data_IF_968095292254
#
_entry.id   IF_968095292254
#
_cell.length_a   1.000
_cell.length_b   1.000
_cell.length_c   1.000
_cell.angle_alpha   90.00
_cell.angle_beta   90.00
_cell.angle_gamma   90.00
#
_symmetry.space_group_name_H-M   'P 1'
#
loop_
_entity.id
_entity.type
_entity.pdbx_description
1 polymer ?
#
# COMPACT_ATOMS: atom_id res chain seq x y z
N UNK A 1 13.14 25.04 -2.27
CA UNK A 1 12.79 23.56 -2.34
C UNK A 1 11.80 22.89 -3.63
N UNK A 2 13.35 22.11 -4.64
CA UNK A 2 13.48 21.83 -5.67
C UNK A 2 12.09 20.82 -6.25
N UNK A 3 11.41 21.66 -7.29
CA UNK A 3 11.23 20.94 -8.49
C UNK A 3 10.93 19.10 -8.68
N UNK A 4 12.01 19.22 -8.27
CA UNK A 4 12.60 17.25 -8.07
C UNK A 4 12.22 16.64 -7.25
N UNK A 5 11.54 17.33 -6.32
CA UNK A 5 10.78 16.52 -5.27
C UNK A 5 9.68 16.82 -5.14
N UNK A 6 8.94 17.58 -5.87
CA UNK A 6 7.23 17.18 -6.54
C UNK A 6 6.99 16.27 -7.57
N UNK A 7 8.12 15.75 -8.19
CA UNK A 7 8.02 14.75 -9.50
C UNK A 7 7.93 13.53 -8.59
N UNK A 8 9.36 13.01 -7.69
CA UNK A 8 9.43 11.81 -7.20
C UNK A 8 8.05 11.18 -6.48
N UNK A 9 7.18 11.80 -6.23
CA UNK A 9 6.20 11.63 -5.29
C UNK A 9 4.91 10.59 -5.96
N UNK A 10 4.83 10.42 -7.56
CA UNK A 10 3.86 9.68 -8.23
C UNK A 10 3.85 8.62 -8.01
N UNK A 11 4.72 7.70 -7.95
CA UNK A 11 4.35 6.36 -8.89
C UNK A 11 5.39 5.27 -7.82
N UNK A 12 6.04 5.81 -6.85
CA UNK A 12 6.76 4.67 -6.22
C UNK A 12 5.72 4.85 -5.00
N UNK A 13 5.00 5.77 -4.30
CA UNK A 13 3.86 5.30 -3.77
C UNK A 13 3.16 4.78 -4.50
N UNK A 14 2.49 3.86 -5.74
CA UNK A 14 1.30 3.77 -6.24
C UNK A 14 1.74 2.14 -6.50
N UNK A 15 2.96 1.99 -6.65
CA UNK A 15 3.68 0.10 -6.50
C UNK A 15 3.73 -0.30 -5.09
N UNK A 16 4.02 1.08 -4.39
CA UNK A 16 3.79 0.45 -2.44
C UNK A 16 2.22 0.45 -2.05
N UNK A 17 1.45 1.06 -2.65
CA UNK A 17 -0.14 1.15 -2.44
C UNK A 17 -0.67 -0.38 -2.50
N UNK A 18 0.10 -1.34 -2.89
CA UNK A 18 -0.33 -2.59 -2.67
C UNK A 18 -0.16 -2.93 -1.49
N UNK A 19 1.09 -2.74 -1.26
CA UNK A 19 1.74 -3.36 0.08
C UNK A 19 1.34 -2.17 1.51
N UNK A 20 1.37 -1.05 1.29
CA UNK A 20 0.59 0.12 2.40
C UNK A 20 -0.90 -0.20 2.31
N UNK A 21 -1.55 -0.52 1.28
CA UNK A 21 -2.98 -0.96 1.51
C UNK A 21 -3.58 -1.39 1.99
N UNK A 22 -2.47 -2.72 2.01
CA UNK A 22 -2.40 -4.11 2.72
C UNK A 22 -2.37 -3.85 4.19
N UNK A 23 -1.25 -2.96 4.70
CA UNK A 23 -0.84 -2.93 6.17
C UNK A 23 -2.25 -1.71 6.51
N UNK A 24 -2.92 -0.85 5.90
CA UNK A 24 -4.33 0.45 6.10
C UNK A 24 -5.25 -0.50 6.05
N UNK A 25 -5.43 -1.80 5.07
CA UNK A 25 -6.44 -2.75 5.44
C UNK A 25 -6.47 -3.79 6.02
N UNK A 26 -5.88 -3.89 7.12
CA UNK A 26 -5.81 -5.19 7.96
C UNK A 26 -6.44 -4.54 8.91
N UNK A 27 -6.90 -3.33 9.41
CA UNK A 27 -7.29 -3.19 10.18
C UNK A 27 -9.13 -3.12 10.51
N UNK A 28 -10.20 -4.44 10.56
CA UNK A 28 -11.22 -3.99 11.02
C UNK A 28 -12.24 -5.04 11.55
N UNK A 29 -12.12 -5.54 12.88
CA UNK A 29 -13.45 -5.78 13.56
C UNK A 29 -12.95 -5.35 14.90
N UNK A 30 -13.67 -4.67 15.26
CA UNK A 30 -13.43 -4.35 17.10
C UNK A 30 -11.83 -3.33 17.64
N UNK A 31 -12.10 -3.13 18.58
CA UNK A 31 -10.59 -2.42 18.64
C UNK A 31 -9.69 -2.83 19.60
N UNK A 32 -9.93 -4.52 19.64
CA UNK A 32 -9.07 -5.19 20.51
C UNK A 32 -8.16 -5.82 18.81
N UNK A 33 -8.66 -6.23 17.97
CA UNK A 33 -8.30 -6.69 16.45
C UNK A 33 -7.32 -5.72 15.74
N UNK A 34 -7.27 -4.65 15.58
CA UNK A 34 -6.35 -3.42 14.75
C UNK A 34 -4.98 -4.00 15.66
N UNK A 35 -4.86 -3.74 16.72
CA UNK A 35 -4.00 -4.00 17.94
C UNK A 35 -3.13 -5.28 18.05
N UNK A 36 -3.89 -5.99 17.75
CA UNK A 36 -3.55 -7.85 17.89
C UNK A 36 -3.30 -8.00 16.50
N UNK A 37 -3.65 -7.26 14.97
CA UNK A 37 -2.79 -7.73 14.05
C UNK A 37 -1.98 -6.94 13.82
N UNK A 38 -1.67 -5.54 14.25
CA UNK A 38 -0.39 -5.00 14.37
C UNK A 38 1.00 -5.46 15.02
N UNK A 39 0.05 -6.27 16.40
CA UNK A 39 1.46 -6.54 17.02
C UNK A 39 1.99 -8.04 16.69
N UNK A 40 1.46 -8.43 15.69
CA UNK A 40 1.84 -9.83 14.92
C UNK A 40 1.95 -9.43 13.48
N UNK A 41 2.42 -8.23 13.06
CA UNK A 41 2.46 -8.13 11.41
C UNK A 41 3.95 -8.32 11.16
N UNK A 42 4.55 -8.55 12.22
CA UNK A 42 6.20 -9.57 12.70
C UNK A 42 6.18 -11.00 11.12
N UNK A 43 4.90 -11.51 12.23
CA UNK A 43 4.41 -12.90 11.92
C UNK A 43 4.21 -12.99 9.97
N UNK A 44 3.47 -11.78 9.90
CA UNK A 44 3.19 -12.23 8.58
C UNK A 44 3.92 -11.33 7.73
N UNK A 45 4.90 -10.07 8.19
CA UNK A 45 5.80 -10.07 6.99
C UNK A 45 7.20 -11.10 6.93
N UNK A 46 7.25 -12.03 7.80
CA UNK A 46 8.17 -13.11 7.53
C UNK A 46 7.49 -14.28 6.81
N UNK A 47 5.97 -14.45 6.71
CA UNK A 47 5.49 -15.94 6.35
C UNK A 47 5.39 -14.87 4.77
N UNK A 48 5.29 -13.56 4.58
CA UNK A 48 4.96 -13.43 3.24
C UNK A 48 6.55 -13.33 2.54
N UNK A 49 7.48 -13.20 3.49
CA UNK A 49 9.44 -13.47 2.74
C UNK A 49 10.04 -14.59 2.53
N UNK A 50 8.85 -15.91 3.32
CA UNK A 50 9.45 -16.82 2.98
C UNK A 50 8.43 -17.74 1.85
N UNK A 51 7.92 -16.68 0.90
CA UNK A 51 7.36 -16.78 -0.30
C UNK A 51 8.03 -16.70 -1.21
N UNK A 52 9.28 -15.47 -0.89
CA UNK A 52 10.26 -15.86 -2.02
C UNK A 52 11.71 -16.09 -1.71
N UNK A 53 12.30 -16.38 -0.51
CA UNK A 53 13.57 -16.84 0.06
C UNK A 53 13.34 -17.54 1.29
N UNK A 54 14.00 -18.88 1.52
CA UNK A 54 14.13 -19.73 2.39
C UNK A 54 15.71 -18.99 3.42
N UNK A 55 15.36 -17.91 4.29
CA UNK A 55 16.22 -17.98 5.22
C UNK A 55 17.11 -19.04 6.42
N UNK A 56 18.46 -18.88 6.42
CA UNK A 56 19.04 -19.58 7.70
C UNK A 56 18.56 -19.25 9.08
N UNK A 57 18.01 -19.90 10.01
CA UNK A 57 18.50 -19.69 11.33
C UNK A 57 19.28 -18.18 11.87
N UNK A 58 20.64 -17.80 10.99
CA UNK A 58 20.84 -17.01 11.49
C UNK A 58 20.37 -15.65 10.60
N UNK A 59 20.25 -15.95 9.43
CA UNK A 59 19.94 -14.69 8.64
C UNK A 59 18.46 -14.42 9.09
N UNK A 60 17.51 -15.44 9.28
CA UNK A 60 16.15 -14.98 10.26
C UNK A 60 16.32 -14.34 11.40
N UNK A 61 17.13 -14.49 12.04
CA UNK A 61 17.59 -13.88 13.83
C UNK A 61 18.27 -12.34 13.78
N UNK A 62 18.60 -12.44 12.16
CA UNK A 62 19.05 -10.80 11.96
C UNK A 62 17.93 -10.04 11.35
N UNK A 63 17.82 -10.43 10.94
CA UNK A 63 15.82 -10.16 9.64
C UNK A 63 15.06 -9.55 11.29
N UNK A 64 14.75 -10.18 11.62
CA UNK A 64 13.88 -10.07 12.93
C UNK A 64 14.26 -8.95 13.81
N UNK A 65 15.52 -9.22 14.34
CA UNK A 65 15.94 -7.87 15.05
C UNK A 65 16.06 -6.27 13.92
N UNK A 66 16.23 -6.71 12.51
CA UNK A 66 15.77 -5.44 11.91
C UNK A 66 14.69 -5.42 11.69
N UNK A 67 13.70 -6.23 11.50
CA UNK A 67 12.35 -5.97 11.56
C UNK A 67 11.24 -5.07 12.75
N UNK A 68 11.98 -5.86 13.83
CA UNK A 68 11.99 -5.44 14.87
C UNK A 68 12.15 -3.68 15.23
N UNK A 69 13.19 -2.99 14.85
CA UNK A 69 13.43 -2.18 14.84
C UNK A 69 13.16 -1.00 13.73
N UNK A 70 12.39 -1.31 12.86
CA UNK A 70 11.57 -0.98 11.95
C UNK A 70 10.39 -1.02 12.36
N UNK A 71 9.74 -1.69 13.49
CA UNK A 71 8.01 -1.59 13.60
C UNK A 71 8.21 -0.67 14.97
N UNK A 72 9.29 -0.16 15.78
CA UNK A 72 9.52 0.45 16.79
C UNK A 72 9.51 1.80 16.11
N UNK A 73 10.41 2.23 15.14
CA UNK A 73 10.48 3.49 14.49
C UNK A 73 9.21 4.03 13.62
N UNK A 74 8.24 2.72 13.13
CA UNK A 74 7.02 2.97 12.56
C UNK A 74 5.58 3.62 13.95
N UNK A 75 5.74 2.94 14.80
CA UNK A 75 5.14 3.01 16.04
C UNK A 75 5.35 4.32 16.59
N UNK A 76 6.70 4.59 16.72
CA UNK A 76 6.94 5.80 17.56
C UNK A 76 6.97 7.20 16.51
N UNK A 77 7.13 6.80 15.36
CA UNK A 77 6.73 8.09 14.54
C UNK A 77 6.07 8.45 13.34
N UNK A 78 5.18 6.97 12.92
CA UNK A 78 4.05 7.22 11.57
C UNK A 78 2.83 6.86 12.46
N UNK A 79 2.73 6.14 13.90
CA UNK A 79 1.23 5.76 13.88
C UNK A 79 0.94 7.02 14.84
N UNK A 80 1.42 8.23 15.46
CA UNK A 80 0.77 9.52 16.02
C UNK A 80 0.91 10.21 14.59
N UNK A 81 1.31 10.34 13.77
CA UNK A 81 1.19 11.31 12.52
C UNK A 81 0.01 10.52 11.79
N UNK A 82 -0.67 9.20 11.69
CA UNK A 82 -1.29 8.63 11.66
C UNK A 82 -2.98 8.86 12.21
N UNK A 83 -2.65 9.26 13.85
CA UNK A 83 -3.20 9.82 14.10
C UNK A 83 -4.49 11.14 13.75
N UNK A 84 -3.75 12.06 13.65
CA UNK A 84 -3.76 13.45 13.33
C UNK A 84 -4.22 13.33 11.96
N UNK A 85 -3.54 12.52 10.86
CA UNK A 85 -4.56 12.12 9.56
C UNK A 85 -6.05 11.80 9.87
N UNK A 86 -6.40 10.76 10.70
CA UNK A 86 -8.17 10.79 11.22
C UNK A 86 -8.72 11.64 11.65
N UNK A 87 -7.68 12.45 12.50
CA UNK A 87 -8.73 13.58 13.48
C UNK A 87 -8.89 14.68 12.39
N UNK A 88 -8.14 14.60 11.06
CA UNK A 88 -8.90 15.81 10.39
C UNK A 88 -9.42 15.07 9.16
N UNK A 89 -9.23 14.08 8.94
CA UNK A 89 -10.40 13.07 8.63
C UNK A 89 -11.87 13.28 8.96
N UNK A 90 -12.22 13.40 10.44
CA UNK A 90 -13.45 13.17 10.92
C UNK A 90 -13.69 14.85 10.80
N UNK A 91 -12.57 16.00 10.94
CA UNK A 91 -12.98 17.32 10.42
C UNK A 91 -13.66 17.49 9.10
N UNK A 92 -12.71 16.91 7.87
CA UNK A 92 -13.44 16.88 6.62
C UNK A 92 -14.87 16.45 6.65
N UNK A 93 -15.05 15.43 7.46
CA UNK A 93 -16.45 15.21 7.34
C UNK A 93 -17.76 16.09 7.79
N UNK A 94 -17.10 16.66 9.32
CA UNK A 94 -18.22 17.95 9.55
C UNK A 94 -18.39 18.67 8.49
N UNK A 95 -17.31 19.01 7.56
CA UNK A 95 -17.22 20.30 6.89
C UNK A 95 -17.98 20.00 4.99
N UNK A 96 -18.40 18.43 5.23
CA UNK A 96 -19.56 18.31 3.90
C UNK A 96 -18.30 17.73 2.79
N UNK A 97 -17.04 17.35 3.41
CA UNK A 97 -16.29 16.41 2.46
C UNK A 97 -15.85 17.92 1.36
N UNK A 98 -15.43 18.72 1.79
CA UNK A 98 -15.11 19.72 0.24
C UNK A 98 -13.65 18.89 -0.55
N UNK A 99 -14.03 19.45 -1.83
CA UNK A 99 -12.38 18.20 -3.11
C UNK A 99 -11.48 18.91 -2.48
N UNK A 100 -11.01 20.38 -1.98
CA UNK A 100 -9.46 20.67 -2.30
C UNK A 100 -8.93 19.55 -0.65
N UNK A 101 -9.56 19.59 0.03
CA UNK A 101 -9.87 18.97 1.32
C UNK A 101 -8.91 17.78 1.27
N UNK A 102 -9.98 16.95 0.81
CA UNK A 102 -10.21 15.78 0.26
C UNK A 102 -8.74 15.09 -0.78
N UNK A 103 -8.31 16.02 -1.38
CA UNK A 103 -7.35 15.93 -2.57
C UNK A 103 -6.21 16.24 -1.21
N UNK A 104 -6.03 17.65 -0.53
CA UNK A 104 -5.09 17.29 0.08
C UNK A 104 -4.76 16.31 0.90
N UNK A 105 -6.27 15.80 2.16
CA UNK A 105 -5.99 14.67 2.42
C UNK A 105 -4.98 12.84 1.59
N UNK A 106 -5.87 13.13 0.65
CA UNK A 106 -5.03 11.87 -0.39
C UNK A 106 -3.79 12.01 -0.46
N UNK A 107 -2.92 13.24 -0.71
CA UNK A 107 -1.77 13.84 -0.67
C UNK A 107 -1.04 13.32 0.43
N UNK A 108 -1.46 13.61 1.89
CA UNK A 108 -0.82 13.49 2.71
C UNK A 108 -1.13 11.94 2.91
N UNK A 109 -1.53 11.01 2.82
CA UNK A 109 -1.99 9.94 2.99
C UNK A 109 -0.66 9.27 1.72
N UNK A 110 -0.45 9.68 0.74
CA UNK A 110 1.23 9.44 -0.13
C UNK A 110 1.87 9.54 0.03
N UNK A 111 2.28 10.97 0.97
CA UNK A 111 3.42 11.34 1.34
C UNK A 111 3.87 9.79 3.09
N UNK A 112 2.54 9.64 3.38
CA UNK A 112 3.00 8.66 4.83
C UNK A 112 3.72 7.34 3.96
N UNK A 113 2.95 6.90 2.86
CA UNK A 113 3.59 5.98 2.17
C UNK A 113 4.73 5.89 1.87
N UNK A 114 5.17 7.53 1.45
CA UNK A 114 6.42 7.39 0.84
C UNK A 114 7.40 7.66 1.98
N UNK A 115 7.51 7.91 3.22
CA UNK A 115 7.90 8.01 4.15
C UNK A 115 8.65 6.46 4.37
N UNK A 116 7.44 5.79 4.69
CA UNK A 116 7.66 4.85 4.97
C UNK A 116 8.54 3.82 4.45
N UNK A 117 8.65 3.72 2.83
CA UNK A 117 9.11 3.86 1.85
C UNK A 117 10.98 3.43 1.90
N UNK A 118 11.39 4.00 1.83
CA UNK A 118 12.84 4.10 2.76
C UNK A 118 13.61 3.29 3.66
N UNK A 119 12.89 3.20 5.06
CA UNK A 119 12.93 2.23 5.71
C UNK A 119 13.04 0.96 5.74
N UNK A 120 12.01 0.95 4.85
CA UNK A 120 11.44 -0.29 4.46
C UNK A 120 12.81 -0.84 3.69
N UNK A 121 12.58 0.04 2.21
CA UNK A 121 13.81 -0.86 1.42
C UNK A 121 15.08 -0.71 1.91
N UNK A 122 15.35 -0.14 3.18
CA UNK A 122 16.81 -0.60 3.88
C UNK A 122 16.55 -1.61 4.50
N UNK A 123 15.24 -2.42 5.02
CA UNK A 123 15.28 -3.90 5.67
C UNK A 123 15.54 -4.58 4.54
N UNK A 124 14.94 -4.46 3.40
CA UNK A 124 15.12 -5.38 2.36
C UNK A 124 16.18 -5.72 1.74
N UNK A 125 17.50 -4.22 1.51
CA UNK A 125 18.80 -4.22 1.22
C UNK A 125 19.55 -4.75 2.34
N UNK A 126 19.50 -4.79 3.53
CA UNK A 126 20.26 -5.55 4.24
C UNK A 126 19.97 -6.81 4.59
N UNK A 127 18.94 -7.17 4.11
CA UNK A 127 18.01 -8.83 4.11
C UNK A 127 18.90 -9.08 3.19
N UNK A 128 18.70 -8.67 1.82
CA UNK A 128 19.89 -9.65 0.60
C UNK A 128 21.11 -9.27 0.43
N UNK A 129 22.08 -8.19 1.21
CA UNK A 129 23.57 -8.65 1.80
C UNK A 129 23.79 -9.74 2.52
N UNK A 130 22.81 -10.39 3.28
CA UNK A 130 22.88 -11.51 4.06
C UNK A 130 22.32 -13.08 2.87
N UNK A 131 22.27 -12.63 2.01
CA UNK A 131 21.33 -13.69 1.12
C UNK A 131 22.89 -14.40 0.26
N UNK A 132 22.98 -15.60 0.21
CA UNK A 132 24.20 -16.39 -0.80
C UNK A 132 23.36 -16.21 -1.89
N UNK A 133 24.50 -16.81 -2.92
CA UNK A 133 23.84 -16.55 -4.34
C UNK A 133 22.63 -17.12 -4.52
N UNK A 134 22.67 -18.74 -4.27
CA UNK A 134 21.69 -19.65 -4.42
C UNK A 134 20.43 -18.86 -3.49
N UNK A 135 20.55 -18.21 -2.55
CA UNK A 135 19.09 -17.58 -2.50
C UNK A 135 18.86 -16.72 -2.64
N UNK A 136 19.88 -15.83 -3.94
CA UNK A 136 19.16 -14.28 -4.26
C UNK A 136 18.74 -15.08 -5.80
N UNK A 137 19.26 -16.38 -6.11
CA UNK A 137 18.52 -16.70 -7.50
C UNK A 137 17.08 -17.69 -6.94
N UNK A 138 17.15 -17.67 -5.79
CA UNK A 138 15.79 -18.23 -5.23
C UNK A 138 14.99 -17.18 -5.19
N UNK A 139 15.38 -16.05 -4.96
CA UNK A 139 14.35 -15.10 -4.77
C UNK A 139 13.69 -14.40 -6.22
N UNK A 140 14.77 -14.48 -7.08
CA UNK A 140 14.85 -13.93 -8.61
C UNK A 140 13.27 -15.03 -9.39
N UNK A 141 13.50 -16.25 -9.15
CA UNK A 141 12.78 -17.24 -9.53
C UNK A 141 11.44 -17.74 -8.93
N UNK A 142 11.07 -17.32 -7.75
CA UNK A 142 10.19 -16.91 -7.37
C UNK A 142 9.18 -15.72 -7.46
N UNK A 143 10.07 -14.40 -7.77
CA UNK A 143 9.42 -13.37 -8.24
C UNK A 143 9.14 -13.28 -9.67
N UNK A 144 9.38 -13.74 -10.43
CA UNK A 144 9.39 -14.42 -11.91
C UNK A 144 7.93 -15.45 -11.99
N UNK A 145 8.37 -16.51 -11.44
CA UNK A 145 6.72 -17.27 -11.33
C UNK A 145 5.56 -16.47 -10.87
N UNK A 146 5.62 -15.56 -9.69
CA UNK A 146 4.40 -15.06 -9.21
C UNK A 146 4.56 -13.91 -10.21
N UNK A 147 5.31 -13.24 -11.20
CA UNK A 147 4.97 -12.57 -12.47
C UNK A 147 4.03 -13.61 -13.80
N UNK A 148 4.49 -14.41 -13.52
CA UNK A 148 4.03 -15.15 -14.38
C UNK A 148 2.20 -15.71 -14.28
N UNK A 149 2.02 -15.84 -12.69
CA UNK A 149 0.93 -16.27 -12.34
C UNK A 149 -0.54 -14.74 -12.43
N UNK A 150 0.08 -13.49 -12.07
CA UNK A 150 -0.26 -12.64 -12.42
C UNK A 150 -0.52 -12.16 -13.88
N UNK A 151 0.36 -12.65 -14.37
CA UNK A 151 -0.35 -12.20 -16.43
C UNK A 151 -1.16 -13.43 -16.51
N UNK A 152 -1.52 -14.50 -16.30
CA UNK A 152 -1.71 -15.61 -16.42
C UNK A 152 -3.72 -15.36 -15.93
N UNK A 153 -3.67 -14.87 -15.25
CA UNK A 153 -5.15 -14.38 -14.01
C UNK A 153 -5.30 -13.22 -14.72
N UNK A 154 -4.85 -12.11 -14.69
CA UNK A 154 -5.13 -10.64 -15.65
C UNK A 154 -5.28 -10.46 -16.70
N UNK A 155 -4.66 -11.44 -17.77
CA UNK A 155 -4.79 -11.25 -18.84
C UNK A 155 -5.76 -12.39 -19.27
N UNK A 156 -6.26 -13.13 -18.51
CA UNK A 156 -7.23 -13.84 -19.02
C UNK A 156 -8.76 -13.25 -18.91
N UNK A 157 -8.80 -12.12 -18.34
CA UNK A 157 -9.95 -11.48 -17.86
C UNK A 157 -10.31 -10.85 -19.14
N UNK A 158 -11.84 -10.40 -19.53
CA UNK A 158 -12.23 -9.80 -20.57
C UNK A 158 -12.73 -8.15 -19.84
N UNK A 159 -12.56 -7.48 -20.90
CA UNK A 159 -13.00 -6.03 -19.92
C UNK A 159 -13.80 -5.68 -19.11
N UNK A 160 -15.38 -6.82 -19.68
CA UNK A 160 -16.28 -6.47 -18.94
C UNK A 160 -16.16 -7.29 -17.32
N UNK A 161 -15.25 -8.51 -17.26
CA UNK A 161 -14.99 -9.17 -16.14
C UNK A 161 -14.03 -7.89 -15.52
N UNK A 162 -13.20 -7.33 -15.62
CA UNK A 162 -11.96 -6.44 -15.01
C UNK A 162 -13.24 -5.32 -14.36
N UNK A 163 -14.23 -5.30 -14.97
CA UNK A 163 -15.30 -3.70 -14.57
C UNK A 163 -15.70 -5.02 -13.41
N UNK A 164 -16.29 -5.17 -13.46
CA UNK A 164 -17.39 -6.51 -12.53
C UNK A 164 -16.75 -6.36 -11.18
N UNK A 165 -15.18 -6.66 -11.09
CA UNK A 165 -14.51 -6.97 -10.68
C UNK A 165 -13.60 -5.50 -9.50
N UNK A 166 -13.67 -4.81 -10.06
CA UNK A 166 -12.91 -3.32 -9.72
C UNK A 166 -14.67 -2.75 -9.09
N UNK A 167 -15.56 -2.61 -9.73
CA UNK A 167 -17.13 -2.68 -9.23
C UNK A 167 -17.10 -3.19 -8.02
N UNK A 168 -16.84 -4.75 -7.29
CA UNK A 168 -17.02 -5.98 -6.31
C UNK A 168 -16.39 -5.57 -5.45
N UNK A 169 -14.65 -4.66 -5.86
CA UNK A 169 -13.72 -4.19 -4.93
C UNK A 169 -13.86 -2.92 -4.42
N UNK A 170 -15.05 -2.00 -4.93
CA UNK A 170 -15.66 -0.72 -4.64
C UNK A 170 -16.37 -0.78 -3.49
N UNK A 171 -17.61 -1.93 -4.19
CA UNK A 171 -18.63 -2.06 -2.79
C UNK A 171 -17.94 -2.84 -2.10
N UNK A 172 -17.05 -3.33 -1.70
CA UNK A 172 -16.56 -4.26 -0.38
C UNK A 172 -15.95 -3.05 0.31
N UNK A 173 -14.84 -2.13 -0.36
CA UNK A 173 -14.66 -1.57 0.46
C UNK A 173 -15.28 -0.30 1.06
N UNK A 174 -16.10 0.45 0.32
CA UNK A 174 -17.00 1.28 0.97
C UNK A 174 -17.50 0.77 2.11
N UNK A 175 -18.37 -0.13 1.66
CA UNK A 175 -19.12 -1.36 2.53
C UNK A 175 -18.92 -1.95 4.12
N UNK A 176 -17.53 -1.79 4.18
CA UNK A 176 -16.92 -1.69 5.17
C UNK A 176 -16.53 -0.46 5.91
N UNK A 177 -16.53 0.44 5.46
CA UNK A 177 -16.60 1.85 6.53
C UNK A 177 -17.88 2.24 6.59
N UNK A 178 -19.07 2.42 5.65
CA UNK A 178 -20.47 2.89 5.59
C UNK A 178 -21.43 2.06 6.28
N UNK A 179 -21.42 0.35 5.99
CA UNK A 179 -22.38 -0.43 5.72
C UNK A 179 -22.71 -0.21 4.48
N UNK A 180 -23.66 -1.10 3.86
CA UNK A 180 -24.35 -1.71 2.69
C UNK A 180 -24.87 -0.04 1.47
N UNK A 181 -24.11 -0.10 1.04
CA UNK A 181 -24.45 0.84 -0.45
C UNK A 181 -25.85 1.19 -0.69
N UNK A 182 -26.00 2.53 -0.62
CA UNK A 182 -27.73 2.78 -1.31
C UNK A 182 -27.18 2.80 -2.72
N UNK A 183 -28.57 2.04 -3.45
CA UNK A 183 -28.70 2.09 -5.13
C UNK A 183 -27.97 3.17 -5.46
N UNK A 184 -28.13 4.54 -5.03
CA UNK A 184 -27.36 5.97 -5.88
C UNK A 184 -26.15 5.73 -5.48
N UNK A 185 -25.97 5.63 -4.51
CA UNK A 185 -24.05 4.82 -4.48
C UNK A 185 -23.95 3.84 -5.25
N UNK A 186 -24.42 2.51 -5.31
CA UNK A 186 -23.86 1.90 -6.45
C UNK A 186 -23.93 2.42 -7.26
N UNK A 187 -24.37 2.77 -8.04
CA UNK A 187 -25.01 3.93 -9.29
C UNK A 187 -23.54 4.61 -9.62
N UNK A 188 -23.14 5.32 -8.50
CA UNK A 188 -21.89 6.23 -8.85
C UNK A 188 -20.82 5.80 -9.02
N UNK A 189 -20.55 4.23 -7.90
CA UNK A 189 -19.65 3.26 -8.44
C UNK A 189 -19.44 2.59 -10.14
N UNK A 190 -20.40 2.18 -10.08
CA UNK A 190 -20.77 1.81 -11.52
C UNK A 190 -20.23 2.90 -12.85
N UNK A 191 -20.72 4.27 -12.41
CA UNK A 191 -20.48 5.21 -13.37
C UNK A 191 -18.70 5.57 -13.28
N UNK A 192 -18.36 5.73 -12.13
CA UNK A 192 -16.86 6.06 -11.84
C UNK A 192 -16.32 4.95 -12.62
N UNK A 193 -16.69 3.18 -12.07
CA UNK A 193 -16.24 2.56 -13.24
C UNK A 193 -15.39 2.24 -14.05
N UNK A 194 -16.71 3.16 -14.96
CA UNK A 194 -16.76 3.17 -16.52
C UNK A 194 -16.20 3.68 -17.08
N UNK A 195 -15.47 4.86 -16.15
CA UNK A 195 -14.94 5.84 -16.66
C UNK A 195 -13.48 5.58 -16.66
N UNK A 196 -12.68 4.52 -15.67
CA UNK A 196 -11.54 4.13 -15.12
C UNK A 196 -10.83 3.38 -16.73
N UNK A 197 -9.77 3.68 -16.94
CA UNK A 197 -8.52 3.06 -17.86
C UNK A 197 -8.11 2.13 -17.02
N UNK A 198 -8.28 0.96 -17.72
CA UNK A 198 -7.51 -0.07 -17.83
C UNK A 198 -6.32 -0.49 -17.80
N UNK A 199 -5.72 -0.35 -16.94
CA UNK A 199 -4.14 -0.24 -16.12
C UNK A 199 -3.61 -1.97 -15.76
N UNK A 200 -3.53 -2.57 -15.78
CA UNK A 200 -3.43 -4.10 -15.28
C UNK A 200 -2.42 -4.56 -16.13
N UNK A 201 -2.82 -4.56 -17.57
CA UNK A 201 -1.56 -4.27 -18.69
C UNK A 201 -0.34 -3.96 -18.82
N UNK A 202 -0.87 -2.38 -18.49
CA UNK A 202 0.69 -1.30 -18.69
C UNK A 202 1.46 -1.89 -16.78
N UNK A 203 0.45 -1.98 -15.92
CA UNK A 203 1.47 -2.57 -14.84
C UNK A 203 2.18 -4.16 -15.07
N UNK A 204 1.43 -4.80 -15.37
CA UNK A 204 1.97 -6.53 -15.64
C UNK A 204 3.11 -5.91 -16.78
N UNK A 205 3.17 -5.04 -17.82
CA UNK A 205 4.39 -5.27 -18.78
C UNK A 205 5.58 -4.35 -18.03
N UNK A 206 5.37 -3.42 -17.35
CA UNK A 206 5.85 -2.69 -16.68
C UNK A 206 6.68 -3.07 -15.13
N UNK A 207 6.34 -3.90 -14.60
CA UNK A 207 6.53 -4.81 -13.49
C UNK A 207 7.10 -5.94 -14.06
N UNK A 208 7.06 -6.39 -15.36
CA UNK A 208 8.01 -7.34 -15.95
C UNK A 208 9.43 -6.80 -16.39
N UNK A 209 9.19 -5.35 -16.89
CA UNK A 209 10.77 -4.93 -16.79
C UNK A 209 11.47 -4.78 -15.85
N UNK A 210 10.78 -4.01 -15.02
CA UNK A 210 11.74 -4.04 -13.43
C UNK A 210 12.15 -5.01 -12.98
N UNK A 211 11.56 -6.34 -12.76
CA UNK A 211 11.38 -7.57 -12.44
C UNK A 211 13.20 -7.84 -13.09
N UNK A 212 13.10 -8.05 -14.51
CA UNK A 212 14.46 -8.44 -15.24
C UNK A 212 15.59 -7.23 -14.66
N UNK A 213 15.39 -6.04 -14.65
CA UNK A 213 16.46 -5.09 -14.10
C UNK A 213 16.74 -5.43 -12.98
N UNK A 214 15.67 -5.89 -12.03
CA UNK A 214 16.28 -5.51 -10.21
C UNK A 214 17.43 -7.59 -10.61
N UNK A 215 16.80 -8.32 -11.05
CA UNK A 215 17.43 -9.86 -11.68
C UNK A 215 18.76 -9.56 -12.27
N UNK A 216 18.88 -8.89 -13.06
CA UNK A 216 20.25 -8.37 -13.55
C UNK A 216 21.59 -8.04 -12.31
N UNK A 217 20.82 -6.76 -11.41
CA UNK A 217 21.06 -6.07 -10.45
C UNK A 217 21.29 -7.28 -9.80
N UNK A 218 20.87 -7.87 -9.02
CA UNK A 218 20.98 -9.51 -7.90
C UNK A 218 22.07 -10.14 -8.22
N UNK A 219 21.61 -10.86 -9.38
CA UNK A 219 22.59 -11.94 -9.61
C UNK A 219 23.91 -11.56 -10.49
N UNK A 220 24.34 -10.42 -10.87
CA UNK A 220 25.91 -9.85 -10.94
C UNK A 220 26.45 -9.58 -9.27
N UNK A 221 25.97 -9.54 -8.41
CA UNK A 221 26.36 -9.39 -7.53
C UNK A 221 28.02 -8.45 -7.22
N UNK A 222 27.59 -7.38 -8.29
CA UNK A 222 28.38 -6.43 -7.77
C UNK A 222 28.02 -6.18 -6.27
N UNK A 223 29.71 -5.07 -5.92
CA UNK A 223 29.65 -4.99 -4.56
C UNK A 223 28.33 -3.30 -3.91
N UNK A 224 28.65 -2.99 -5.52
CA UNK A 224 27.28 -1.95 -5.42
C UNK A 224 26.20 -2.20 -5.69
N UNK A 225 25.48 -3.47 -5.73
CA UNK A 225 24.46 -3.88 -6.18
C UNK A 225 23.12 -2.78 -5.47
N UNK A 226 23.36 -2.82 -3.71
CA UNK A 226 22.35 -1.77 -2.96
C UNK A 226 21.93 -0.52 -3.68
N UNK A 227 23.15 0.38 -4.19
CA UNK A 227 23.06 1.37 -4.40
C UNK A 227 21.99 1.60 -6.08
N UNK A 228 22.73 0.55 -7.03
CA UNK A 228 21.73 -0.16 -8.00
C UNK A 228 20.48 -0.01 -8.16
N UNK A 229 20.16 -0.98 -6.97
CA UNK A 229 18.47 -1.33 -7.00
C UNK A 229 17.81 -0.01 -5.76
N UNK A 230 19.06 1.26 -4.75
CA UNK A 230 17.96 2.32 -5.00
C UNK A 230 17.73 3.34 -6.38
N UNK A 231 19.00 3.34 -7.21
CA UNK A 231 18.75 4.05 -8.11
C UNK A 231 17.53 3.61 -9.42
N UNK A 232 17.28 2.20 -9.29
CA UNK A 232 16.37 1.56 -9.63
C UNK A 232 14.96 2.22 -9.33
N UNK A 233 15.06 2.07 -8.03
CA UNK A 233 13.28 2.46 -7.42
C UNK A 233 13.25 3.92 -7.78
N UNK A 234 14.23 4.45 -7.77
CA UNK A 234 14.25 6.21 -7.40
C UNK A 234 14.26 6.56 -9.25
N UNK A 235 14.46 6.03 -10.23
CA UNK A 235 14.26 5.67 -11.54
C UNK A 235 13.14 5.31 -11.94
N UNK A 236 12.20 4.74 -11.45
CA UNK A 236 11.04 4.26 -11.65
C UNK A 236 9.86 5.09 -12.54
N UNK A 237 9.29 6.65 -12.17
CA UNK A 237 8.57 7.02 -12.35
C UNK A 237 8.68 7.82 -13.61
N UNK A 238 10.36 7.64 -13.83
CA UNK A 238 10.57 8.67 -15.23
C UNK A 238 10.45 7.36 -16.11
N UNK A 239 10.75 5.92 -15.55
CA UNK A 239 10.57 4.99 -16.88
C UNK A 239 9.42 4.18 -16.86
N UNK A 240 8.33 5.06 -16.50
CA UNK A 240 6.84 4.26 -16.74
C UNK A 240 6.45 5.21 -18.84
N UNK A 241 5.99 4.56 -19.17
CA UNK A 241 5.35 4.59 -20.08
C UNK A 241 4.12 5.82 -20.02
N UNK A 242 4.33 6.48 -20.99
CA UNK A 242 3.58 8.09 -21.06
C UNK A 242 1.78 8.01 -20.88
N UNK A 243 1.59 6.96 -20.80
CA UNK A 243 0.00 6.13 -21.22
C UNK A 243 -0.20 5.62 -20.51
N UNK A 244 0.76 4.98 -19.67
CA UNK A 244 0.48 4.68 -18.79
C UNK A 244 0.34 5.28 -17.14
N UNK A 245 1.32 6.84 -16.74
CA UNK A 245 0.96 7.57 -15.91
C UNK A 245 0.09 8.42 -16.77
N UNK A 246 -0.30 8.70 -17.46
CA UNK A 246 -1.73 9.62 -17.66
C UNK A 246 -2.89 8.51 -17.32
N UNK A 247 -3.04 7.28 -17.33
CA UNK A 247 -4.26 6.29 -16.69
C UNK A 247 -3.97 6.37 -15.35
N UNK A 248 -2.82 6.06 -14.77
CA UNK A 248 -2.83 6.09 -13.31
C UNK A 248 -3.34 7.71 -13.27
N UNK A 249 -2.78 8.81 -13.69
CA UNK A 249 -3.60 10.30 -13.33
C UNK A 249 -4.81 10.45 -13.49
N UNK A 250 -5.36 9.64 -14.22
CA UNK A 250 -6.71 9.84 -14.97
C UNK A 250 -7.67 9.11 -13.80
N UNK A 251 -7.00 7.58 -13.25
CA UNK A 251 -7.93 7.12 -12.78
C UNK A 251 -7.28 7.24 -11.21
N UNK A 252 -6.62 7.85 -10.23
CA UNK A 252 -6.59 8.71 -9.39
C UNK A 252 -7.89 9.98 -9.02
N UNK A 253 -7.98 10.98 -10.14
CA UNK A 253 -8.97 11.97 -10.08
C UNK A 253 -10.61 11.29 -10.35
N UNK A 254 -10.35 10.23 -11.41
CA UNK A 254 -11.90 9.23 -10.90
C UNK A 254 -11.90 9.02 -9.35
N UNK A 255 -11.00 8.10 -9.03
CA UNK A 255 -11.61 7.49 -7.54
C UNK A 255 -11.70 8.56 -6.46
N UNK A 256 -10.61 9.82 -6.38
CA UNK A 256 -11.29 10.57 -5.49
C UNK A 256 -12.66 11.33 -5.71
N UNK A 257 -13.10 11.71 -7.18
CA UNK A 257 -14.50 11.81 -7.02
C UNK A 257 -15.22 11.10 -6.94
N UNK A 258 -15.31 9.99 -7.61
CA UNK A 258 -16.26 8.78 -6.77
C UNK A 258 -15.99 8.57 -5.22
N UNK A 259 -15.19 8.73 -4.66
CA UNK A 259 -14.58 8.36 -3.22
C UNK A 259 -15.94 9.44 -2.53
N UNK A 260 -15.71 10.79 -2.89
CA UNK A 260 -16.19 11.85 -2.51
C UNK A 260 -17.32 12.16 -2.57
N UNK A 261 -18.06 11.87 -3.15
CA UNK A 261 -19.66 11.40 -4.09
C UNK A 261 -20.27 10.33 -3.54
N UNK A 262 -19.62 9.21 -3.01
CA UNK A 262 -20.20 8.21 -2.05
C UNK A 262 -20.14 8.96 -0.70
N UNK A 263 -19.58 9.41 -0.30
CA UNK A 263 -18.85 10.00 1.03
C UNK A 263 -20.42 11.10 1.32
N UNK A 264 -20.43 12.19 0.30
CA UNK A 264 -21.48 13.05 0.42
C UNK A 264 -22.79 12.32 0.49
N UNK A 265 -23.13 11.79 0.09
CA UNK A 265 -24.43 10.90 -0.44
C UNK A 265 -24.75 9.89 0.72
N UNK A 266 -23.80 10.02 2.15
CA UNK A 266 -23.88 9.05 2.76
C UNK A 266 -24.96 9.52 3.63
N UNK A 267 -26.31 8.30 4.18
CA UNK A 267 -27.19 8.46 5.17
C UNK A 267 -26.70 9.05 6.97
N UNK A 268 -27.43 9.16 7.44
CA UNK A 268 -27.24 9.47 9.12
C UNK A 268 -26.69 7.87 9.78
N UNK A 269 -27.21 7.03 9.26
CA UNK A 269 -26.74 5.49 9.64
C UNK A 269 -25.45 5.15 9.42
N UNK A 270 -25.05 5.59 7.73
CA UNK A 270 -23.72 5.42 7.21
C UNK A 270 -22.31 7.06 8.19
N UNK A 271 -22.88 7.42 8.26
CA UNK A 271 -22.17 8.90 8.32
C UNK A 271 -22.00 8.09 10.17
N UNK A 272 -23.20 7.58 10.73
CA UNK A 272 -22.49 7.31 12.35
C UNK A 272 -21.39 6.21 12.61
N UNK A 273 -21.88 5.56 11.57
CA UNK A 273 -21.09 4.21 11.43
C UNK A 273 -19.56 4.52 10.59
N UNK A 274 -19.62 5.76 9.70
CA UNK A 274 -17.97 5.61 9.49
C UNK A 274 -16.92 6.33 10.56
N UNK A 275 -17.85 7.31 11.13
CA UNK A 275 -17.16 8.39 12.47
C UNK A 275 -17.04 7.25 13.23
N UNK A 276 -17.49 6.19 14.07
CA UNK A 276 -17.25 5.19 15.07
C UNK A 276 -16.03 4.54 14.40
N UNK A 277 -15.65 4.09 13.42
CA UNK A 277 -15.00 3.22 13.01
C UNK A 277 -13.40 4.36 12.43
N UNK A 278 -13.29 5.30 12.21
CA UNK A 278 -12.07 6.25 12.52
C UNK A 278 -12.04 6.42 13.65
N UNK A 279 -12.41 6.94 14.53
CA UNK A 279 -12.64 7.24 16.54
C UNK A 279 -11.68 5.44 16.50
N UNK A 280 -12.77 4.58 16.42
CA UNK A 280 -12.27 3.15 16.83
C UNK A 280 -10.73 3.11 16.57
N UNK A 281 -10.13 3.48 15.06
CA UNK A 281 -8.75 3.36 14.16
C UNK A 281 -8.03 4.13 15.24
N UNK A 282 -8.48 5.72 15.43
CA UNK A 282 -7.61 6.28 15.81
C UNK A 282 -7.23 6.44 17.25
N UNK A 283 -7.93 5.59 18.11
CA UNK A 283 -7.82 4.98 19.12
C UNK A 283 -6.61 3.92 19.67
N UNK A 284 -7.33 2.98 18.84
CA UNK A 284 -6.59 1.91 18.72
C UNK A 284 -4.88 2.54 18.01
N UNK A 285 -4.88 3.35 17.27
CA UNK A 285 -3.19 3.81 16.34
C UNK A 285 -2.82 4.45 17.65
N UNK A 286 -3.52 5.37 18.39
CA UNK A 286 -2.95 5.72 19.47
C UNK A 286 -2.19 5.17 21.02
N UNK A 287 -3.29 4.25 21.21
CA UNK A 287 -2.70 3.05 22.05
C UNK A 287 -1.87 2.47 21.46
N UNK A 288 -1.53 2.10 20.32
CA UNK A 288 -0.04 1.45 19.44
C UNK A 288 1.23 2.00 19.96
N UNK A 289 0.86 3.80 19.43
CA UNK A 289 1.55 4.71 19.85
C UNK A 289 2.44 4.79 20.96
N UNK A 290 1.53 4.49 22.53
CA UNK A 290 2.49 4.50 23.54
C UNK A 290 2.71 3.14 24.21
N UNK A 291 2.30 2.04 23.59
CA UNK A 291 2.62 0.66 23.75
C UNK A 291 4.33 0.51 24.24
N UNK A 292 5.10 0.13 25.02
CA UNK A 292 6.16 -0.04 25.15
C UNK A 292 6.51 -1.79 24.74
N UNK A 293 7.52 -1.74 24.06
CA UNK A 293 7.61 -3.07 23.05
C UNK A 293 7.69 -4.20 24.13
N UNK A 294 8.54 -4.22 25.30
CA UNK A 294 8.59 -5.07 26.23
C UNK A 294 7.32 -5.27 26.81
N UNK A 295 6.32 -5.29 26.68
CA UNK A 295 4.88 -5.50 27.18
C UNK A 295 4.23 -7.00 26.38
N UNK A 296 4.78 -7.04 24.85
CA UNK A 296 4.43 -8.07 24.08
C UNK A 296 5.28 -8.94 23.83
N UNK A 297 6.05 -9.61 24.80
CA UNK A 297 6.56 -10.78 24.70
C UNK A 297 6.15 -12.38 25.35
N UNK A 298 5.53 -13.08 24.77
CA UNK A 298 4.61 -14.27 25.11
C UNK A 298 5.00 -14.62 26.71
#
# INVERSE_FOLDING_TARGET
MTDLQKLNRGVVSRVMRGLSWCLIVLTLSSCSATQFIYNRVDILVRWYLDDYVSLDRAQQARFDSRLEALLEWHRREELPAYVVLLDDALTILDEGVPLEDARAMTDRIEDAAIRFQDPFLELLLSTGQDLTPSQKQEFVDNLMSKQEEFEEDRLARSDSEYREDLEGRFDKQLSRYLGPLTSGQTDRVTAGVAEMTRLDRFWLKDRRVWIAELSVILLEAEPDWPDRVRALIAGRDDALLPAYREGIDHNGEVILQLSRDVLIARTDKQDRKLRNRLQSLRDDLAALATQDVESVSP
#
